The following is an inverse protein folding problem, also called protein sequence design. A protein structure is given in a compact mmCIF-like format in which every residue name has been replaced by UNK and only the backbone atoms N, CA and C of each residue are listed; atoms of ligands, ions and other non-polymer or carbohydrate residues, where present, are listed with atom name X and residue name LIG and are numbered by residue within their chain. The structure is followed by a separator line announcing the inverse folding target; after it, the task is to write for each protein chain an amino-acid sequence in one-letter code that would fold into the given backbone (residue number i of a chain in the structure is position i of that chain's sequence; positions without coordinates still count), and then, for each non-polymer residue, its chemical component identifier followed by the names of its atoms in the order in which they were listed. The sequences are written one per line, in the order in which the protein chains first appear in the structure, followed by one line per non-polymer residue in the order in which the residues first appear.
data_IF_051644929820
#
_entry.id   IF_051644929820
#
_cell.length_a   1.000
_cell.length_b   1.000
_cell.length_c   1.000
_cell.angle_alpha   90.00
_cell.angle_beta   90.00
_cell.angle_gamma   90.00
#
_symmetry.space_group_name_H-M   'P 1'
#
loop_
_entity.id
_entity.type
_entity.pdbx_description
1 polymer ?
#
# COMPACT_ATOMS: atom_id res chain seq x y z
N UNK A 1 6.20 -19.23 26.53
CA UNK A 1 6.87 -19.47 25.39
C UNK A 1 7.07 -18.37 25.08
N UNK A 2 7.68 -17.24 24.58
CA UNK A 2 7.46 -16.09 23.44
C UNK A 2 7.76 -16.57 22.35
N UNK A 3 6.98 -15.81 21.71
CA UNK A 3 6.82 -16.06 20.03
C UNK A 3 7.43 -14.68 19.48
N UNK A 4 8.25 -14.73 18.86
CA UNK A 4 8.74 -13.61 17.82
C UNK A 4 8.63 -13.38 16.92
N UNK A 5 8.03 -12.72 16.13
CA UNK A 5 7.17 -12.30 14.51
C UNK A 5 8.02 -11.54 14.18
N UNK A 6 8.59 -12.06 13.04
CA UNK A 6 8.84 -11.44 11.93
C UNK A 6 8.88 -11.16 10.03
N UNK A 7 9.34 -10.06 9.45
CA UNK A 7 8.35 -10.06 8.03
C UNK A 7 9.50 -11.51 7.66
N UNK A 8 8.59 -12.22 6.51
CA UNK A 8 9.43 -13.63 5.69
C UNK A 8 10.48 -12.79 4.68
N UNK A 9 10.30 -11.66 4.48
CA UNK A 9 11.19 -10.86 3.30
C UNK A 9 11.24 -9.52 3.82
N UNK A 10 12.80 -8.71 4.06
CA UNK A 10 12.80 -7.00 3.88
C UNK A 10 13.66 -7.08 2.70
N UNK A 11 13.44 -6.04 2.06
CA UNK A 11 13.98 -5.54 1.04
C UNK A 11 14.56 -4.25 1.40
N UNK A 12 16.09 -4.16 1.57
CA UNK A 12 16.66 -2.41 1.90
C UNK A 12 17.58 -2.61 1.13
N UNK A 13 18.10 -1.16 1.18
CA UNK A 13 18.98 -0.43 0.04
C UNK A 13 18.82 0.81 -0.69
N UNK A 14 19.69 1.34 -0.96
CA UNK A 14 19.25 2.69 -1.46
C UNK A 14 17.96 2.82 -2.76
N UNK A 15 17.87 1.45 -3.62
CA UNK A 15 16.58 1.53 -4.58
C UNK A 15 15.73 0.30 -4.25
N UNK A 16 15.45 0.00 -3.07
CA UNK A 16 14.70 -1.44 -2.79
C UNK A 16 13.17 -1.54 -3.29
N UNK A 17 12.77 -0.31 -3.25
CA UNK A 17 11.48 0.26 -3.76
C UNK A 17 11.91 -0.08 -4.88
N UNK A 18 12.56 0.34 -6.14
CA UNK A 18 12.28 0.14 -7.15
C UNK A 18 12.91 -1.65 -8.11
N UNK A 19 13.12 -2.42 -7.19
CA UNK A 19 14.02 -3.29 -7.08
C UNK A 19 12.98 -4.72 -6.97
N UNK A 20 11.98 -4.10 -5.80
CA UNK A 20 10.93 -4.97 -4.96
C UNK A 20 9.71 -5.57 -6.23
N UNK A 21 9.19 -6.36 -6.55
CA UNK A 21 8.12 -6.60 -7.44
C UNK A 21 7.04 -6.49 -6.35
N UNK A 22 5.78 -5.67 -7.18
CA UNK A 22 4.37 -5.13 -6.70
C UNK A 22 3.52 -6.42 -7.53
N UNK A 23 2.51 -6.51 -6.78
CA UNK A 23 1.21 -7.27 -7.76
C UNK A 23 0.60 -6.25 -8.86
N UNK A 24 0.40 -6.82 -9.34
CA UNK A 24 -0.68 -6.20 -10.49
C UNK A 24 -2.29 -5.98 -9.94
N UNK A 25 -3.18 -4.97 -10.13
CA UNK A 25 -4.33 -4.42 -9.11
C UNK A 25 -3.87 -4.75 -8.22
N UNK A 26 -2.98 -3.77 -7.38
CA UNK A 26 -2.79 -3.45 -5.87
C UNK A 26 -3.57 -2.46 -5.47
N UNK A 27 -3.85 -2.59 -4.51
CA UNK A 27 -4.22 -1.38 -3.56
C UNK A 27 -3.41 -0.57 -2.90
N UNK A 28 -2.80 1.11 -3.31
CA UNK A 28 -2.18 1.43 -2.27
C UNK A 28 -2.81 2.57 -1.57
N UNK A 29 -2.56 2.17 -0.41
CA UNK A 29 -3.54 2.97 0.89
C UNK A 29 -2.61 3.45 1.37
N UNK A 30 -2.83 5.46 1.44
CA UNK A 30 -2.06 6.64 2.11
C UNK A 30 -2.66 7.76 2.54
N UNK A 31 -1.43 8.18 3.24
CA UNK A 31 -2.56 9.67 3.88
C UNK A 31 -1.53 10.70 2.78
N UNK A 32 -0.45 10.66 2.34
CA UNK A 32 0.54 11.45 1.33
C UNK A 32 -0.32 12.07 0.14
N UNK A 33 -0.03 13.53 0.47
CA UNK A 33 -0.92 14.34 -0.61
C UNK A 33 -0.41 13.67 -2.37
N UNK A 34 -1.52 13.87 -3.25
CA UNK A 34 -1.12 13.15 -4.62
C UNK A 34 0.37 13.55 -5.07
N UNK A 35 0.99 14.84 -4.93
CA UNK A 35 1.48 15.44 -5.82
C UNK A 35 3.30 14.50 -5.35
N UNK A 36 2.99 13.95 -4.05
CA UNK A 36 4.08 13.49 -3.18
C UNK A 36 3.74 11.53 -3.77
N UNK A 37 2.92 11.27 -3.23
CA UNK A 37 2.29 9.72 -4.34
C UNK A 37 2.87 9.51 -5.24
N UNK A 38 2.73 10.01 -6.23
CA UNK A 38 3.13 10.03 -7.34
C UNK A 38 4.58 9.78 -7.73
N UNK A 39 5.68 10.44 -6.97
CA UNK A 39 6.88 10.31 -6.91
C UNK A 39 7.46 8.84 -6.44
N UNK A 40 6.60 8.65 -5.30
CA UNK A 40 6.51 7.02 -4.99
C UNK A 40 6.22 6.44 -5.78
N UNK A 41 5.18 6.34 -6.78
CA UNK A 41 4.73 5.43 -7.13
C UNK A 41 5.56 4.96 -8.69
N UNK A 42 5.66 6.10 -8.84
CA UNK A 42 6.99 5.79 -10.30
C UNK A 42 7.89 5.72 -9.90
N UNK A 43 8.84 6.01 -8.72
CA UNK A 43 9.68 4.67 -8.38
C UNK A 43 9.80 3.51 -7.95
N UNK A 44 8.43 3.01 -7.39
CA UNK A 44 7.79 1.45 -6.90
C UNK A 44 7.76 0.80 -8.81
N UNK A 45 7.77 1.52 -9.77
CA UNK A 45 7.35 0.66 -10.93
C UNK A 45 5.62 -0.31 -10.76
N UNK A 46 4.84 0.16 -9.50
CA UNK A 46 3.67 -0.35 -9.73
C UNK A 46 2.89 -0.27 -10.51
N UNK A 47 2.62 -1.40 -11.37
CA UNK A 47 1.41 -0.63 -12.66
C UNK A 47 -0.14 -2.02 -12.36
N UNK A 48 -1.44 -1.36 -12.78
CA UNK A 48 -2.42 -1.73 -12.53
C UNK A 48 -2.79 -1.28 -11.34
N UNK A 49 -2.23 -0.12 -10.44
CA UNK A 49 -2.63 0.10 -9.02
C UNK A 49 -4.54 0.97 -8.99
N UNK A 50 -5.13 0.34 -7.78
CA UNK A 50 -5.64 1.51 -7.25
C UNK A 50 -5.32 2.44 -5.79
N UNK A 51 -5.90 3.27 -6.03
CA UNK A 51 -5.10 4.54 -4.96
C UNK A 51 -6.41 5.11 -4.21
N UNK A 52 -6.10 4.95 -2.98
CA UNK A 52 -6.76 5.54 -1.49
C UNK A 52 -5.98 6.40 -0.67
N UNK A 53 -6.33 7.45 -1.27
CA UNK A 53 -5.49 8.97 -0.59
C UNK A 53 -6.55 9.59 0.32
N UNK A 54 -7.34 9.27 0.93
CA UNK A 54 -8.06 9.95 1.80
C UNK A 54 -7.75 9.27 3.06
N UNK A 55 -7.12 8.76 3.74
CA UNK A 55 -6.24 8.15 4.93
C UNK A 55 -6.07 9.53 5.68
N UNK A 56 -6.53 9.74 7.14
CA UNK A 56 -6.55 10.55 8.07
C UNK A 56 -5.86 10.10 9.40
N UNK A 57 -4.81 11.06 9.79
CA UNK A 57 -3.95 10.63 10.90
C UNK A 57 -4.90 10.04 11.92
N UNK A 58 -4.23 8.59 12.55
CA UNK A 58 -5.10 8.34 13.42
C UNK A 58 -6.44 7.54 13.07
N UNK A 59 -6.44 6.99 11.87
CA UNK A 59 -7.61 6.52 11.55
C UNK A 59 -8.21 5.79 12.10
N UNK A 60 -9.81 5.99 11.80
CA UNK A 60 -11.28 5.28 12.98
C UNK A 60 -11.44 3.84 12.18
N UNK A 61 -12.31 3.04 12.80
CA UNK A 61 -12.94 1.98 11.88
C UNK A 61 -13.67 2.58 10.83
N UNK A 62 -14.27 3.49 11.39
CA UNK A 62 -15.22 3.82 9.70
C UNK A 62 -14.52 4.45 8.94
N UNK A 63 -13.39 4.96 9.18
CA UNK A 63 -12.59 4.98 7.78
C UNK A 63 -12.10 3.76 7.00
N UNK A 64 -11.65 2.79 8.40
CA UNK A 64 -11.55 2.01 7.63
C UNK A 64 -12.48 1.55 6.55
N UNK A 65 -13.79 1.25 7.13
CA UNK A 65 -15.02 0.68 6.45
C UNK A 65 -15.23 1.30 5.33
N UNK A 66 -15.10 2.78 5.76
CA UNK A 66 -14.80 3.20 4.35
C UNK A 66 -14.11 2.99 3.02
N UNK A 67 -13.08 2.87 2.89
CA UNK A 67 -11.94 1.82 2.51
C UNK A 67 -12.81 0.23 1.94
N UNK A 68 -12.52 -0.81 2.66
CA UNK A 68 -13.33 -2.05 2.49
C UNK A 68 -14.23 -1.62 1.79
N UNK A 69 -15.49 -0.86 2.31
CA UNK A 69 -17.10 -0.64 1.10
C UNK A 69 -16.56 -0.60 -0.16
N UNK A 70 -15.68 0.64 -0.44
CA UNK A 70 -15.41 0.87 -2.14
C UNK A 70 -14.18 0.17 -2.80
N UNK A 71 -13.61 -0.83 -2.12
CA UNK A 71 -13.00 -1.74 -3.01
C UNK A 71 -12.99 -3.15 -2.74
N UNK A 72 -13.75 -3.56 -1.81
CA UNK A 72 -14.96 -5.19 -1.91
C UNK A 72 -14.83 -5.92 -3.31
N UNK A 73 -15.31 -4.98 -4.22
CA UNK A 73 -15.80 -4.98 -5.05
C UNK A 73 -15.29 -5.60 -6.42
N UNK A 74 -13.67 -5.00 -6.03
CA UNK A 74 -12.43 -4.75 -6.62
C UNK A 74 -11.35 -5.84 -6.46
N UNK A 75 -11.51 -6.16 -5.97
CA UNK A 75 -10.66 -8.06 -5.79
C UNK A 75 -9.28 -7.26 -5.53
N UNK A 76 -8.50 -6.34 -5.06
CA UNK A 76 -7.43 -6.13 -5.28
C UNK A 76 -6.52 -7.48 -4.74
N UNK A 77 -5.26 -7.69 -5.43
CA UNK A 77 -4.13 -8.56 -5.20
C UNK A 77 -2.90 -8.45 -4.14
N UNK A 78 -2.24 -9.25 -3.50
CA UNK A 78 -1.67 -8.86 -2.35
C UNK A 78 -0.70 -9.70 -3.03
N UNK A 79 0.82 -9.52 -1.92
CA UNK A 79 1.97 -9.85 -2.34
C UNK A 79 1.90 -11.21 -0.96
#
# INVERSE_FOLDING_TARGET
MYTVRIPKVINFGKNALGETEYPKNALVVTTVPPELSDKWLAKMGIKDYMLYDQVKPEPSIDDVNAVISQFKDKNPSVL
#
